data_IF_024109727257
#
_entry.id   IF_024109727257
#
_cell.length_a   1.000
_cell.length_b   1.000
_cell.length_c   1.000
_cell.angle_alpha   90.00
_cell.angle_beta   90.00
_cell.angle_gamma   90.00
#
_symmetry.space_group_name_H-M   'P 1'
#
loop_
_entity.id
_entity.type
_entity.pdbx_description
1 polymer ?
#
# COMPACT_ATOMS: atom_id res chain seq x y z
N UNK A 1 1.88 -3.09 -28.61
CA UNK A 1 2.73 -2.76 -27.10
C UNK A 1 2.58 -4.11 -26.99
N UNK A 2 3.76 -4.40 -26.16
CA UNK A 2 3.99 -5.61 -25.32
C UNK A 2 3.93 -5.26 -23.95
N UNK A 3 2.63 -5.99 -23.50
CA UNK A 3 1.97 -5.95 -22.32
C UNK A 3 2.94 -6.70 -21.40
N UNK A 4 3.54 -5.20 -20.26
CA UNK A 4 4.24 -6.11 -19.06
C UNK A 4 4.21 -6.49 -18.07
N UNK A 5 3.50 -7.88 -18.22
CA UNK A 5 3.11 -8.51 -16.80
C UNK A 5 3.80 -8.97 -15.66
N UNK A 6 3.48 -8.63 -14.69
CA UNK A 6 4.19 -9.07 -14.08
C UNK A 6 4.11 -10.31 -13.00
N UNK A 7 4.72 -11.50 -12.45
CA UNK A 7 5.24 -12.48 -12.32
C UNK A 7 5.33 -12.54 -11.06
N UNK A 8 4.50 -13.04 -10.40
CA UNK A 8 4.78 -13.84 -9.06
C UNK A 8 4.48 -15.23 -8.67
N UNK A 9 5.97 -16.07 -8.18
CA UNK A 9 6.11 -17.44 -7.44
C UNK A 9 5.17 -17.43 -6.51
N UNK A 10 4.30 -17.91 -6.03
CA UNK A 10 3.42 -18.64 -4.86
C UNK A 10 3.85 -19.69 -4.67
N UNK A 11 4.59 -20.50 -3.13
CA UNK A 11 5.15 -21.77 -3.30
C UNK A 11 4.09 -21.76 -2.26
N UNK A 12 4.33 -23.29 -1.71
CA UNK A 12 3.40 -24.22 -0.68
C UNK A 12 5.09 -24.04 0.39
N UNK A 13 4.59 -24.19 1.32
CA UNK A 13 5.37 -24.59 2.40
C UNK A 13 4.94 -25.88 3.52
N UNK A 14 5.59 -26.81 3.94
CA UNK A 14 5.18 -27.99 4.58
C UNK A 14 6.01 -27.67 5.75
N UNK A 15 5.21 -26.89 6.71
CA UNK A 15 6.22 -26.95 8.23
C UNK A 15 6.31 -28.08 9.40
N UNK A 16 5.53 -29.05 9.18
CA UNK A 16 5.87 -30.44 9.85
C UNK A 16 5.52 -29.95 10.92
N UNK A 17 6.34 -30.78 12.06
CA UNK A 17 6.59 -30.51 13.31
C UNK A 17 6.90 -29.09 13.90
N UNK A 18 6.49 -27.99 14.11
CA UNK A 18 7.23 -26.59 14.32
C UNK A 18 7.73 -26.19 15.74
N UNK A 19 8.73 -25.72 16.13
CA UNK A 19 9.42 -25.33 17.24
C UNK A 19 8.50 -23.93 17.23
N UNK A 20 7.67 -23.19 17.46
CA UNK A 20 7.48 -22.14 18.36
C UNK A 20 8.09 -21.05 19.46
N UNK A 21 8.57 -19.97 19.38
CA UNK A 21 9.42 -19.12 20.08
C UNK A 21 8.63 -17.56 19.99
N UNK A 22 7.94 -17.05 20.74
CA UNK A 22 8.07 -15.74 21.16
C UNK A 22 8.75 -15.32 21.56
N UNK A 23 9.95 -15.46 22.21
CA UNK A 23 11.32 -14.88 22.70
C UNK A 23 11.66 -13.23 22.08
N UNK A 24 11.95 -12.22 22.12
CA UNK A 24 12.37 -11.17 21.71
C UNK A 24 13.58 -11.34 20.68
N UNK A 25 14.61 -12.22 21.72
CA UNK A 25 15.54 -12.31 21.09
C UNK A 25 16.23 -14.06 21.22
N UNK A 26 15.66 -14.89 20.54
CA UNK A 26 16.24 -16.35 20.90
C UNK A 26 17.61 -16.77 20.51
N UNK A 27 17.74 -17.65 20.80
CA UNK A 27 19.11 -18.12 20.39
C UNK A 27 19.53 -19.16 19.05
N UNK A 28 19.56 -18.34 18.10
CA UNK A 28 19.40 -19.09 16.87
C UNK A 28 20.55 -20.76 16.63
N UNK A 29 21.65 -20.39 17.97
CA UNK A 29 22.12 -21.81 17.36
C UNK A 29 21.21 -22.92 18.45
N UNK A 30 20.44 -22.83 19.22
CA UNK A 30 19.32 -23.94 19.97
C UNK A 30 18.19 -23.92 19.08
N UNK A 31 17.74 -22.89 17.94
CA UNK A 31 16.55 -23.19 17.39
C UNK A 31 16.74 -23.96 16.10
N UNK A 32 17.93 -23.82 15.62
CA UNK A 32 18.86 -24.52 14.57
C UNK A 32 19.07 -25.94 15.05
N UNK A 33 19.93 -26.32 16.14
CA UNK A 33 19.81 -27.87 16.37
C UNK A 33 18.73 -28.44 16.90
N UNK A 34 17.42 -27.30 17.35
CA UNK A 34 16.61 -28.30 17.79
C UNK A 34 15.30 -29.05 15.92
N UNK A 35 16.02 -28.30 15.19
CA UNK A 35 15.26 -28.86 13.80
C UNK A 35 16.56 -29.37 12.90
N UNK A 36 17.97 -29.39 13.36
CA UNK A 36 18.91 -29.97 12.42
C UNK A 36 19.87 -30.95 13.77
N UNK A 37 20.23 -32.25 12.95
CA UNK A 37 21.04 -33.45 13.25
C UNK A 37 20.84 -34.28 14.03
N UNK A 38 21.07 -35.43 14.35
CA UNK A 38 20.29 -37.04 15.14
C UNK A 38 19.31 -36.46 16.54
N UNK A 39 19.31 -35.12 16.99
CA UNK A 39 18.38 -34.55 17.93
C UNK A 39 17.28 -34.25 17.67
N UNK A 40 17.27 -33.51 16.52
CA UNK A 40 16.58 -32.59 16.20
C UNK A 40 14.91 -33.41 16.12
N UNK A 41 14.13 -32.35 16.64
CA UNK A 41 12.47 -33.02 17.40
C UNK A 41 11.80 -32.19 16.84
N UNK A 42 11.71 -31.46 15.61
CA UNK A 42 11.52 -30.00 15.06
C UNK A 42 11.70 -30.15 13.45
N UNK A 43 10.51 -29.68 12.60
CA UNK A 43 11.21 -29.89 11.08
C UNK A 43 10.96 -28.24 10.79
N UNK A 44 10.15 -27.53 11.38
CA UNK A 44 10.39 -25.59 11.10
C UNK A 44 10.55 -24.95 12.35
N UNK A 45 11.04 -24.03 12.06
CA UNK A 45 10.71 -22.42 13.08
C UNK A 45 9.67 -21.60 13.10
N UNK A 46 8.63 -21.57 13.74
CA UNK A 46 7.65 -20.13 13.93
C UNK A 46 7.96 -19.24 15.00
N UNK A 47 8.50 -18.03 14.49
CA UNK A 47 8.81 -16.85 15.06
C UNK A 47 7.54 -16.02 15.28
N UNK A 48 7.03 -15.57 15.87
CA UNK A 48 5.51 -15.26 16.20
C UNK A 48 5.46 -13.39 16.41
N UNK A 49 6.33 -13.21 15.57
CA UNK A 49 6.53 -11.49 15.92
C UNK A 49 4.88 -10.79 15.73
N UNK A 50 4.68 -11.14 14.92
CA UNK A 50 3.01 -10.69 15.00
C UNK A 50 2.54 -10.68 16.80
N UNK A 51 3.08 -11.38 17.90
CA UNK A 51 2.29 -11.73 18.90
C UNK A 51 3.56 -10.51 19.94
N UNK A 52 4.81 -10.10 19.93
CA UNK A 52 5.36 -9.60 20.29
C UNK A 52 5.45 -8.42 19.98
N UNK A 53 5.61 -7.73 18.03
CA UNK A 53 6.15 -6.82 18.33
C UNK A 53 4.77 -6.04 16.92
N UNK A 54 3.89 -7.14 16.79
CA UNK A 54 2.52 -6.33 15.89
C UNK A 54 2.69 -6.54 14.43
N UNK A 55 4.17 -7.11 14.15
CA UNK A 55 4.30 -7.33 12.93
C UNK A 55 4.27 -8.78 12.45
N UNK A 56 4.29 -9.24 10.89
CA UNK A 56 4.47 -10.79 10.13
C UNK A 56 5.10 -11.57 11.11
N UNK A 57 4.21 -13.12 10.99
CA UNK A 57 5.31 -14.67 11.72
C UNK A 57 6.11 -14.89 10.31
N UNK A 58 7.35 -14.75 11.46
CA UNK A 58 8.24 -15.23 10.67
C UNK A 58 8.68 -17.10 10.63
N UNK A 59 8.98 -17.48 9.13
CA UNK A 59 9.22 -19.29 8.95
C UNK A 59 10.09 -19.40 8.98
N UNK A 60 11.12 -20.28 9.46
CA UNK A 60 12.25 -20.99 9.18
C UNK A 60 12.25 -22.14 8.94
N UNK A 61 12.29 -22.70 7.59
CA UNK A 61 12.73 -24.00 7.07
C UNK A 61 13.71 -24.61 6.79
N UNK A 62 14.30 -25.97 7.08
CA UNK A 62 15.76 -26.36 6.46
C UNK A 62 16.71 -26.69 6.05
N UNK A 63 14.81 -27.67 5.45
CA UNK A 63 14.93 -29.16 3.91
C UNK A 63 14.47 -27.70 3.03
N UNK A 64 14.81 -28.16 1.70
CA UNK A 64 14.69 -27.16 0.96
C UNK A 64 13.47 -28.06 0.17
N UNK A 65 13.02 -29.75 0.10
CA UNK A 65 11.63 -30.15 -0.10
C UNK A 65 10.77 -29.56 0.25
N UNK A 66 10.84 -28.76 1.59
CA UNK A 66 9.31 -28.75 2.33
C UNK A 66 8.76 -27.45 2.01
N UNK A 67 9.58 -26.45 0.35
CA UNK A 67 8.97 -25.49 -0.25
C UNK A 67 9.07 -25.95 -1.44
N UNK A 68 7.85 -25.63 -2.45
CA UNK A 68 7.32 -26.09 -3.50
C UNK A 68 7.16 -25.04 -4.19
N UNK A 69 6.57 -24.71 -5.73
CA UNK A 69 6.27 -23.45 -6.29
C UNK A 69 4.62 -24.46 -6.33
N UNK A 70 3.81 -24.03 -6.07
CA UNK A 70 2.44 -24.34 -6.32
C UNK A 70 2.08 -23.53 -7.35
N UNK A 71 1.89 -22.12 -7.30
CA UNK A 71 1.37 -21.12 -8.92
C UNK A 71 2.92 -20.30 -9.42
N UNK A 72 2.17 -19.90 -10.53
CA UNK A 72 3.26 -19.23 -11.26
C UNK A 72 1.81 -17.75 -11.41
N UNK A 73 1.52 -16.72 -10.59
CA UNK A 73 0.89 -15.72 -10.94
C UNK A 73 1.17 -14.51 -12.05
N UNK A 74 0.57 -14.54 -12.99
CA UNK A 74 1.03 -13.56 -13.86
C UNK A 74 -0.03 -12.97 -13.56
N UNK A 75 0.18 -11.52 -13.03
CA UNK A 75 -0.65 -10.17 -13.16
C UNK A 75 -0.15 -9.04 -13.33
N UNK A 76 -1.28 -7.62 -13.87
CA UNK A 76 -0.92 -6.62 -13.82
C UNK A 76 -0.85 -5.36 -12.84
N UNK A 77 0.37 -5.29 -12.42
CA UNK A 77 0.22 -4.52 -11.97
C UNK A 77 -0.21 -3.22 -11.91
N UNK A 78 -1.87 -2.82 -11.69
CA UNK A 78 -1.82 -1.12 -12.45
C UNK A 78 -1.73 0.15 -10.96
N UNK A 79 -0.55 0.00 -11.68
CA UNK A 79 0.25 1.69 -11.48
C UNK A 79 -0.82 3.13 -11.06
N UNK A 80 -1.70 3.07 -10.48
CA UNK A 80 -2.68 3.82 -10.39
C UNK A 80 -2.30 5.44 -10.52
N UNK A 81 -0.94 5.95 -10.20
CA UNK A 81 -0.67 6.98 -10.18
C UNK A 81 -1.06 7.87 -11.94
N UNK A 82 -0.56 6.46 -13.32
CA UNK A 82 -0.80 6.75 -14.19
C UNK A 82 -2.19 6.85 -14.78
N UNK A 83 -2.82 6.29 -14.12
CA UNK A 83 -4.65 6.30 -14.22
C UNK A 83 -5.11 7.21 -13.78
N UNK A 84 -4.47 7.90 -12.26
CA UNK A 84 -5.07 9.26 -12.12
C UNK A 84 -5.02 10.07 -12.96
N UNK A 85 -3.82 10.89 -13.26
CA UNK A 85 -4.39 11.55 -14.74
C UNK A 85 -5.24 11.60 -15.47
N UNK A 86 -5.34 10.26 -16.50
CA UNK A 86 -6.09 9.85 -17.08
C UNK A 86 -7.81 10.39 -16.51
N UNK A 87 -7.69 9.57 -15.73
CA UNK A 87 -9.55 9.93 -14.84
C UNK A 87 -9.83 11.31 -14.54
N UNK A 88 -8.79 12.25 -14.00
CA UNK A 88 -8.76 13.39 -13.96
C UNK A 88 -8.67 14.47 -15.16
N UNK A 89 -8.73 13.95 -16.23
CA UNK A 89 -8.57 14.83 -17.43
C UNK A 89 -9.99 14.35 -17.81
N UNK A 90 -10.46 13.29 -18.07
CA UNK A 90 -11.89 12.78 -18.38
C UNK A 90 -13.13 13.46 -17.18
N UNK A 91 -12.46 13.65 -16.03
CA UNK A 91 -13.26 14.60 -15.07
C UNK A 91 -13.60 16.13 -15.64
N UNK A 92 -12.51 16.56 -15.79
CA UNK A 92 -12.44 17.67 -16.38
C UNK A 92 -12.94 18.03 -17.78
N UNK A 93 -12.55 17.10 -18.83
CA UNK A 93 -13.63 17.09 -19.91
C UNK A 93 -14.84 16.99 -20.02
N UNK A 94 -15.50 15.83 -18.95
CA UNK A 94 -17.24 15.90 -18.89
C UNK A 94 -17.86 17.37 -17.70
N UNK A 95 -16.73 18.16 -17.28
CA UNK A 95 -17.23 19.05 -16.49
C UNK A 95 -17.12 20.21 -17.67
N UNK A 96 -16.43 20.58 -18.74
CA UNK A 96 -16.44 21.37 -19.29
C UNK A 96 -16.99 21.01 -20.52
N UNK A 97 -17.84 19.95 -20.86
CA UNK A 97 -19.12 19.23 -21.57
C UNK A 97 -20.44 19.64 -20.63
N UNK A 98 -20.58 19.97 -19.62
CA UNK A 98 -21.71 20.36 -18.49
C UNK A 98 -22.24 19.35 -17.96
N UNK A 99 -21.38 17.92 -18.48
CA UNK A 99 -22.11 17.12 -17.57
C UNK A 99 -21.30 16.08 -16.93
N UNK A 100 -21.21 17.22 -16.10
CA UNK A 100 -19.79 16.65 -14.34
C UNK A 100 -20.83 16.89 -13.24
N UNK A 101 -21.54 15.88 -12.69
CA UNK A 101 -22.22 16.00 -11.44
C UNK A 101 -21.44 15.16 -10.44
N UNK A 102 -19.97 14.69 -10.25
CA UNK A 102 -19.30 14.25 -9.79
C UNK A 102 -18.23 12.93 -10.27
N UNK A 103 -17.44 12.08 -9.75
CA UNK A 103 -16.94 11.42 -10.08
C UNK A 103 -17.95 9.76 -9.87
N UNK A 104 -17.53 9.40 -11.16
CA UNK A 104 -18.41 8.18 -11.23
C UNK A 104 -17.63 7.00 -10.36
N UNK A 105 -18.58 6.05 -10.47
CA UNK A 105 -18.21 4.53 -9.40
C UNK A 105 -16.31 4.54 -9.76
N UNK A 106 -15.99 4.26 -11.32
CA UNK A 106 -15.34 4.00 -11.81
C UNK A 106 -13.94 4.79 -11.39
N UNK A 107 -14.25 6.03 -11.27
CA UNK A 107 -13.12 6.98 -11.33
C UNK A 107 -12.79 7.43 -9.47
N UNK A 108 -14.15 7.17 -9.21
CA UNK A 108 -13.86 7.27 -7.18
C UNK A 108 -12.61 5.84 -6.88
N UNK A 109 -13.24 4.63 -7.64
CA UNK A 109 -12.72 3.48 -7.43
C UNK A 109 -10.72 3.52 -7.50
N UNK A 110 -10.45 4.22 -8.46
CA UNK A 110 -9.42 4.95 -8.64
C UNK A 110 -8.92 6.06 -7.79
N UNK A 111 -9.37 6.74 -7.60
CA UNK A 111 -9.23 7.56 -6.46
C UNK A 111 -8.94 7.60 -5.10
N UNK A 112 -9.85 6.26 -4.76
CA UNK A 112 -9.34 5.52 -3.27
C UNK A 112 -8.48 4.81 -3.33
N UNK A 113 -7.95 3.97 -4.57
CA UNK A 113 -7.05 3.22 -4.43
C UNK A 113 -5.91 4.15 -4.76
N UNK A 114 -5.37 5.22 -4.81
CA UNK A 114 -4.68 5.90 -5.13
C UNK A 114 -4.96 6.54 -3.09
N UNK A 115 -5.69 7.20 -3.04
CA UNK A 115 -6.00 7.49 -1.02
C UNK A 115 -5.12 6.29 -0.85
N UNK A 116 -5.83 5.26 -0.26
CA UNK A 116 -5.60 3.62 -0.01
C UNK A 116 -4.10 3.06 0.23
N UNK A 117 -3.28 3.90 -1.06
CA UNK A 117 -1.93 3.73 -1.21
C UNK A 117 -1.13 4.25 -0.39
N UNK A 118 -1.40 5.92 0.02
CA UNK A 118 -0.48 6.75 0.56
C UNK A 118 -1.47 6.76 2.22
N UNK A 119 -2.67 6.98 2.54
CA UNK A 119 -3.05 6.80 3.78
C UNK A 119 -2.90 5.84 4.49
N UNK A 120 -3.29 4.17 3.99
CA UNK A 120 -3.12 3.06 4.51
C UNK A 120 -1.95 3.06 6.06
N UNK A 121 -0.79 3.96 6.33
CA UNK A 121 -0.17 3.73 7.14
C UNK A 121 -0.84 4.42 8.29
N UNK A 122 -1.69 5.19 8.65
CA UNK A 122 -2.37 5.98 9.36
C UNK A 122 -3.77 6.10 9.58
N UNK A 123 -4.17 4.63 9.11
CA UNK A 123 -5.70 4.58 9.33
C UNK A 123 -6.61 5.00 8.47
N UNK A 124 -6.06 5.40 7.38
CA UNK A 124 -6.86 6.11 6.03
C UNK A 124 -7.43 7.26 6.21
N UNK A 125 -5.94 7.87 6.98
CA UNK A 125 -5.46 9.85 6.66
C UNK A 125 -4.33 9.76 6.76
N UNK A 126 -4.59 11.36 5.86
CA UNK A 126 -3.05 11.67 5.47
C UNK A 126 -2.55 12.27 6.14
N UNK A 127 -1.12 12.57 6.31
CA UNK A 127 -0.79 14.20 7.01
C UNK A 127 0.41 14.66 5.84
N UNK A 128 1.50 16.20 6.51
CA UNK A 128 1.50 16.59 5.61
C UNK A 128 2.57 16.14 4.88
N UNK A 129 3.31 15.53 5.34
CA UNK A 129 4.52 14.74 4.28
C UNK A 129 3.75 13.13 3.04
N UNK A 130 2.87 12.78 4.00
CA UNK A 130 2.37 12.22 2.90
C UNK A 130 0.98 12.48 1.58
N UNK A 131 1.08 13.92 2.29
CA UNK A 131 0.66 14.74 0.93
C UNK A 131 1.27 15.01 0.44
N UNK A 132 2.31 15.39 0.30
CA UNK A 132 3.56 15.86 -0.59
C UNK A 132 3.77 14.20 -1.08
N UNK A 133 4.27 13.24 -0.97
CA UNK A 133 4.70 11.90 -1.83
C UNK A 133 2.97 11.97 -2.27
N UNK A 134 2.34 12.08 -2.20
CA UNK A 134 1.08 11.86 -3.14
C UNK A 134 1.30 12.98 -4.09
N UNK A 135 1.10 14.41 -4.21
CA UNK A 135 1.42 15.36 -5.02
C UNK A 135 2.39 15.09 -5.71
N UNK A 136 3.53 14.64 -5.38
CA UNK A 136 4.99 14.32 -6.05
C UNK A 136 4.63 13.07 -6.95
N UNK A 137 3.84 12.16 -6.70
CA UNK A 137 3.62 11.12 -7.38
C UNK A 137 2.35 10.97 -8.32
N UNK A 138 1.67 12.21 -7.97
CA UNK A 138 1.07 12.82 -9.13
C UNK A 138 1.07 13.65 -10.36
N UNK A 139 2.40 13.80 -10.36
CA UNK A 139 3.76 15.12 -11.25
C UNK A 139 3.50 16.28 -10.82
N UNK A 140 2.81 16.71 -9.97
CA UNK A 140 1.88 18.19 -9.08
C UNK A 140 3.02 18.20 -8.13
N UNK A 141 4.25 18.27 -8.04
CA UNK A 141 4.92 18.41 -6.80
C UNK A 141 4.36 20.64 -6.43
N UNK A 142 4.90 19.95 -5.22
CA UNK A 142 4.96 22.09 -4.92
C UNK A 142 5.79 22.70 -5.46
N UNK A 143 6.01 23.94 -5.64
CA UNK A 143 6.93 24.96 -6.15
C UNK A 143 7.91 25.31 -4.63
N UNK A 144 7.53 25.85 -3.59
CA UNK A 144 8.01 25.39 -2.33
C UNK A 144 7.09 24.54 -1.70
N UNK A 145 8.59 23.28 -0.97
CA UNK A 145 7.68 22.18 -0.66
C UNK A 145 7.13 22.25 1.15
N UNK A 146 8.27 23.63 1.42
CA UNK A 146 7.23 24.08 2.77
C UNK A 146 6.56 24.77 3.15
N UNK A 147 6.35 25.54 2.18
CA UNK A 147 4.99 26.98 2.49
C UNK A 147 3.92 26.75 1.81
N UNK A 148 4.08 26.51 0.10
CA UNK A 148 2.86 25.89 -0.53
C UNK A 148 2.47 24.55 -0.08
N UNK A 149 2.73 23.66 0.58
CA UNK A 149 2.59 22.75 1.05
C UNK A 149 1.42 22.79 2.49
N UNK A 150 2.28 23.55 3.25
CA UNK A 150 1.12 23.92 4.27
C UNK A 150 -0.01 24.62 3.66
N UNK A 151 0.20 25.93 2.90
CA UNK A 151 -1.08 26.60 2.41
C UNK A 151 -2.29 25.16 2.07
N UNK A 152 -1.85 24.58 0.61
CA UNK A 152 -2.31 23.17 0.17
C UNK A 152 -2.88 22.60 1.79
N UNK A 153 -2.08 22.17 2.01
CA UNK A 153 -2.65 21.34 3.21
C UNK A 153 -4.02 21.66 4.11
N UNK A 154 -4.01 23.03 4.41
CA UNK A 154 -4.69 24.15 5.09
C UNK A 154 -6.21 24.11 4.23
N UNK A 155 -5.44 24.25 3.29
CA UNK A 155 -7.18 24.63 1.92
C UNK A 155 -7.93 22.91 2.59
N UNK A 156 -7.49 21.87 2.46
CA UNK A 156 -7.87 20.42 2.24
C UNK A 156 -8.20 20.04 3.57
N UNK A 157 -7.87 20.33 4.80
CA UNK A 157 -8.17 20.09 6.05
C UNK A 157 -9.04 21.48 6.48
N UNK A 158 -10.12 21.14 5.56
CA UNK A 158 -11.32 21.72 6.66
C UNK A 158 -11.36 21.44 7.74
N UNK A 159 -11.73 20.21 8.32
CA UNK A 159 -12.16 19.70 9.73
C UNK A 159 -11.08 20.67 10.52
N UNK A 160 -9.89 21.14 10.46
CA UNK A 160 -8.78 21.59 10.95
C UNK A 160 -8.00 20.06 12.00
N UNK A 161 -8.66 18.65 11.86
CA UNK A 161 -8.41 17.99 12.42
C UNK A 161 -7.02 17.76 12.70
N UNK A 162 -6.01 18.07 11.54
CA UNK A 162 -4.38 17.93 11.74
C UNK A 162 -4.43 16.48 10.67
N UNK A 163 -5.13 16.40 10.30
CA UNK A 163 -4.91 15.06 9.08
C UNK A 163 -6.48 15.26 7.86
N UNK A 164 -5.96 14.86 6.72
CA UNK A 164 -7.10 15.06 5.76
C UNK A 164 -7.67 13.23 5.61
N UNK A 165 -8.83 13.62 5.46
CA UNK A 165 -9.54 12.79 5.31
C UNK A 165 -9.70 12.36 4.22
N UNK A 166 -10.07 10.96 3.74
CA UNK A 166 -10.46 10.83 2.47
C UNK A 166 -11.96 11.49 1.65
N UNK A 167 -13.03 12.17 2.50
CA UNK A 167 -13.88 13.19 2.02
C UNK A 167 -13.48 14.11 1.99
N UNK A 168 -12.24 15.16 2.83
CA UNK A 168 -11.59 16.15 2.35
C UNK A 168 -10.97 15.94 1.24
N UNK A 169 -10.27 15.45 0.66
CA UNK A 169 -9.37 15.14 -0.44
C UNK A 169 -10.65 14.81 -1.86
N UNK A 170 -11.53 13.96 -1.49
CA UNK A 170 -12.44 13.92 -2.71
C UNK A 170 -13.40 15.39 -3.16
N UNK A 171 -13.96 16.15 -2.11
CA UNK A 171 -14.10 17.77 -2.28
C UNK A 171 -13.52 18.09 -2.69
N UNK A 172 -11.73 18.33 -2.52
CA UNK A 172 -10.86 19.38 -3.06
C UNK A 172 -10.93 18.89 -4.34
N UNK A 173 -10.76 17.24 -5.31
CA UNK A 173 -10.60 17.08 -6.52
C UNK A 173 -11.54 17.29 -7.09
N UNK A 174 -13.02 17.53 -6.39
CA UNK A 174 -14.16 17.92 -7.25
C UNK A 174 -14.26 19.26 -7.39
N UNK A 175 -13.30 20.22 -6.85
CA UNK A 175 -13.53 21.45 -6.42
C UNK A 175 -12.91 21.96 -7.51
N UNK A 176 -11.52 21.26 -7.51
CA UNK A 176 -10.18 21.49 -8.46
C UNK A 176 -10.50 21.57 -9.98
N UNK A 177 -11.28 20.08 -10.00
CA UNK A 177 -11.71 19.74 -11.28
C UNK A 177 -12.94 21.09 -11.77
N UNK A 178 -14.06 21.58 -11.23
CA UNK A 178 -14.56 22.52 -11.74
C UNK A 178 -14.18 23.74 -11.74
N UNK A 179 -13.31 24.09 -11.22
CA UNK A 179 -12.04 25.35 -10.92
C UNK A 179 -11.51 25.47 -12.26
N UNK A 180 -11.01 24.02 -12.97
CA UNK A 180 -10.76 23.53 -14.16
C UNK A 180 -10.97 24.06 -15.16
N UNK A 181 -12.97 24.01 -14.83
CA UNK A 181 -13.36 24.41 -16.17
C UNK A 181 -14.10 25.73 -16.26
N UNK A 182 -14.21 26.60 -15.18
CA UNK A 182 -13.79 28.05 -15.41
C UNK A 182 -12.87 28.75 -16.40
#
# INVERSE_FOLDING_TARGET
MTETHSVLMVCRSLLGKVRYTDEDRPSADALQRSCLGEAASYDSVLGDRLKIHGTFREFVLYHDDQVYPEFIVVYERKFFHERFQEIYEQMVQRCRRRSFQGPTREEEEVLRSLWDRYAMPHQGRIDKWQLLDLLKAINQPPENEEDDLDATFEEINTSRSGWITWEEFAAEVVERVQNACR
#
